data_IF_249964382673
#
_entry.id   IF_249964382673
#
_cell.length_a   1.000
_cell.length_b   1.000
_cell.length_c   1.000
_cell.angle_alpha   90.00
_cell.angle_beta   90.00
_cell.angle_gamma   90.00
#
_symmetry.space_group_name_H-M   'P 1'
#
loop_
_entity.id
_entity.type
_entity.pdbx_description
1 polymer ?
#
# COMPACT_ATOMS: atom_id res chain seq x y z
N UNK A 1 -21.14 -0.50 17.67
CA UNK A 1 -20.95 -0.59 19.17
C UNK A 1 -20.96 -1.94 19.69
N UNK A 2 -19.57 -3.08 19.32
CA UNK A 2 -19.51 -3.79 19.85
C UNK A 2 -18.60 -4.01 20.55
N UNK A 3 -18.09 -2.52 21.56
CA UNK A 3 -17.50 -2.69 22.44
C UNK A 3 -16.06 -2.32 22.50
N UNK A 4 -15.89 -2.61 21.28
CA UNK A 4 -14.08 -2.29 21.13
C UNK A 4 -13.67 -0.82 21.31
N UNK A 5 -12.45 -0.34 21.75
CA UNK A 5 -11.21 1.09 21.59
C UNK A 5 -11.07 0.36 20.38
N UNK A 6 -11.10 1.66 19.33
CA UNK A 6 -10.48 1.53 18.36
C UNK A 6 -9.63 3.07 18.28
N UNK A 7 -7.96 2.51 17.69
CA UNK A 7 -7.07 3.77 17.40
C UNK A 7 -7.38 3.88 15.45
N UNK A 8 -6.60 4.66 15.07
CA UNK A 8 -6.89 5.35 13.58
C UNK A 8 -5.36 5.86 13.69
N UNK A 9 -4.41 5.49 12.48
CA UNK A 9 -3.38 5.99 12.45
C UNK A 9 -3.58 6.33 10.62
N UNK A 10 -3.29 7.65 10.48
CA UNK A 10 -3.40 7.63 8.66
C UNK A 10 -1.63 7.42 7.99
N UNK A 11 -1.70 6.90 6.71
CA UNK A 11 -0.54 7.34 6.46
C UNK A 11 0.42 8.28 6.07
N UNK A 12 -0.11 9.55 6.01
CA UNK A 12 0.80 10.56 5.78
C UNK A 12 1.12 11.09 6.86
N UNK A 13 2.02 10.16 7.71
CA UNK A 13 2.37 10.64 8.99
C UNK A 13 4.03 11.48 8.88
N UNK A 14 4.14 12.18 10.21
CA UNK A 14 5.27 13.73 9.65
C UNK A 14 5.23 14.09 8.33
N UNK A 15 4.02 14.08 7.71
CA UNK A 15 4.85 14.49 6.77
C UNK A 15 6.06 14.88 5.64
N UNK A 16 6.78 13.85 6.07
CA UNK A 16 7.97 14.13 4.66
C UNK A 16 7.69 13.91 3.40
N UNK A 17 8.11 15.17 2.61
CA UNK A 17 8.05 15.05 1.11
C UNK A 17 9.13 14.86 0.91
N UNK A 18 8.97 14.01 -0.60
CA UNK A 18 9.84 12.95 -1.71
C UNK A 18 11.25 14.20 -1.33
N UNK A 19 10.79 15.59 -1.59
CA UNK A 19 11.77 16.08 -2.32
C UNK A 19 13.01 16.72 -0.96
N UNK A 20 12.46 16.35 0.28
CA UNK A 20 13.50 16.21 1.34
C UNK A 20 14.22 14.86 1.32
N UNK A 21 14.07 14.07 0.95
CA UNK A 21 14.29 12.92 0.54
C UNK A 21 14.89 12.56 -1.01
N UNK A 22 15.69 13.46 -1.36
CA UNK A 22 16.35 13.33 -2.92
C UNK A 22 15.48 11.83 -3.23
N UNK A 23 14.23 11.62 -3.50
CA UNK A 23 13.61 10.35 -4.48
C UNK A 23 12.95 11.22 -5.91
N UNK A 24 14.27 10.84 -6.91
CA UNK A 24 13.86 11.33 -7.82
C UNK A 24 12.64 10.28 -8.44
N UNK A 25 11.73 10.94 -8.68
CA UNK A 25 10.28 10.39 -9.40
C UNK A 25 9.75 11.11 -10.02
N UNK A 26 10.12 10.91 -11.08
CA UNK A 26 9.29 11.76 -12.38
C UNK A 26 7.46 11.97 -12.77
N UNK A 27 7.04 10.46 -12.45
CA UNK A 27 5.58 10.61 -12.22
C UNK A 27 5.15 11.09 -11.65
N UNK A 28 5.77 11.76 -10.37
CA UNK A 28 4.88 11.91 -9.04
C UNK A 28 5.29 13.60 -8.81
N UNK A 29 4.40 14.27 -8.57
CA UNK A 29 4.58 15.81 -7.82
C UNK A 29 5.78 15.57 -6.87
N UNK A 30 6.46 17.20 -7.12
CA UNK A 30 7.47 17.43 -6.08
C UNK A 30 6.79 17.71 -4.90
N UNK A 31 5.77 18.21 -4.29
CA UNK A 31 4.69 18.66 -3.19
C UNK A 31 4.09 17.07 -2.82
N UNK A 32 4.58 15.78 -3.43
CA UNK A 32 3.67 14.71 -3.08
C UNK A 32 4.23 14.18 -1.57
N UNK A 33 3.36 14.56 -0.29
CA UNK A 33 3.68 13.80 1.07
C UNK A 33 4.18 12.17 0.69
N UNK A 34 4.64 11.59 0.92
CA UNK A 34 5.25 9.77 1.03
C UNK A 34 4.33 9.55 2.34
N UNK A 35 4.16 7.91 2.44
CA UNK A 35 3.34 7.39 2.56
C UNK A 35 4.50 6.45 3.88
N UNK A 36 4.15 6.41 5.05
CA UNK A 36 4.52 5.93 6.30
C UNK A 36 4.28 4.44 7.23
N UNK A 37 4.08 3.26 6.65
CA UNK A 37 3.71 2.25 7.29
C UNK A 37 4.38 2.15 7.99
N UNK A 38 6.15 1.99 8.36
CA UNK A 38 6.77 1.41 8.95
C UNK A 38 6.02 2.59 10.45
N UNK A 39 6.19 3.73 10.67
CA UNK A 39 5.91 4.43 11.51
C UNK A 39 4.42 4.42 12.34
N UNK A 40 3.24 3.97 10.60
CA UNK A 40 2.04 3.67 11.24
C UNK A 40 2.10 2.28 12.28
N UNK A 41 2.56 1.33 11.78
CA UNK A 41 3.15 0.27 13.29
C UNK A 41 3.59 0.92 14.12
N UNK A 42 4.78 1.10 14.48
CA UNK A 42 5.52 1.62 15.51
C UNK A 42 4.40 2.38 16.73
N UNK A 43 3.37 2.77 15.95
CA UNK A 43 2.43 4.39 16.84
C UNK A 43 1.61 2.87 17.35
N UNK A 44 0.80 2.54 16.49
CA UNK A 44 0.45 1.24 16.90
C UNK A 44 0.76 0.41 17.64
N UNK A 45 1.63 -0.40 17.87
CA UNK A 45 2.98 -0.89 18.77
C UNK A 45 2.93 -0.15 20.26
N UNK A 46 3.04 1.16 20.01
CA UNK A 46 2.96 2.06 21.47
C UNK A 46 1.96 2.08 21.82
N UNK A 47 0.63 2.41 21.15
CA UNK A 47 -0.74 1.83 21.98
C UNK A 47 -0.94 0.34 22.57
N UNK A 48 -0.34 -0.37 22.25
CA UNK A 48 -0.34 -1.97 22.81
C UNK A 48 -1.52 -2.43 21.85
N UNK A 49 -2.17 -1.92 20.40
CA UNK A 49 -3.44 -2.14 19.92
C UNK A 49 -2.65 -4.46 19.96
N UNK A 50 -4.43 -4.58 20.03
CA UNK A 50 -4.03 -6.30 19.88
C UNK A 50 -4.29 -6.86 19.20
N UNK A 51 -4.81 -6.44 17.62
CA UNK A 51 -5.44 -6.45 16.64
C UNK A 51 -5.02 -5.56 15.62
N UNK A 52 -4.48 -5.30 14.37
CA UNK A 52 -4.47 -4.57 13.50
C UNK A 52 -5.05 -4.47 12.15
N UNK A 53 -5.92 -3.67 12.00
CA UNK A 53 -6.99 -3.75 10.30
C UNK A 53 -6.44 -2.75 9.48
N UNK A 54 -5.72 -3.38 8.65
CA UNK A 54 -5.17 -2.73 7.70
C UNK A 54 -6.36 -2.22 6.10
N UNK A 55 -7.03 -0.97 6.17
CA UNK A 55 -7.97 -0.62 4.99
C UNK A 55 -7.33 0.48 4.56
N UNK A 56 -7.39 0.10 2.79
CA UNK A 56 -6.71 1.28 1.88
C UNK A 56 -5.38 1.72 1.80
N UNK A 57 -4.58 0.68 2.47
CA UNK A 57 -2.96 0.72 2.51
C UNK A 57 -2.82 0.60 0.84
N UNK A 58 -1.26 1.05 0.40
CA UNK A 58 -0.97 0.78 -0.96
C UNK A 58 -0.57 -0.45 -0.57
N UNK A 59 -0.46 -1.16 -1.88
CA UNK A 59 0.14 -2.65 -2.34
C UNK A 59 1.60 -2.86 -1.97
N UNK A 60 1.84 -3.50 -1.31
CA UNK A 60 3.20 -3.57 -0.93
C UNK A 60 3.52 -2.82 0.51
N UNK A 61 2.96 -1.93 0.84
CA UNK A 61 2.88 -1.04 2.02
C UNK A 61 2.84 -1.85 3.39
N UNK A 62 1.34 -2.33 3.31
CA UNK A 62 1.16 -3.67 3.85
C UNK A 62 1.58 -4.79 4.23
N UNK A 63 2.53 -4.78 3.53
CA UNK A 63 4.17 -6.00 3.59
C UNK A 63 5.01 -5.67 4.98
N UNK A 64 5.37 -3.95 4.79
CA UNK A 64 6.27 -3.39 5.24
C UNK A 64 5.31 -2.74 6.71
N UNK A 65 4.11 -2.85 6.70
CA UNK A 65 3.36 -2.20 8.22
C UNK A 65 3.64 -3.51 8.88
N UNK A 66 2.57 -5.05 8.38
CA UNK A 66 3.26 -6.49 9.16
C UNK A 66 4.95 -6.47 9.54
N UNK A 67 5.81 -6.18 9.03
CA UNK A 67 6.78 -6.62 9.46
C UNK A 67 7.41 -5.99 10.13
N UNK A 68 6.80 -4.61 11.10
CA UNK A 68 6.84 -4.11 11.73
C UNK A 68 6.26 -3.34 13.23
N UNK A 69 4.63 -4.39 12.91
CA UNK A 69 3.70 -4.76 14.00
C UNK A 69 3.69 -5.89 14.89
N UNK A 70 3.61 -5.57 15.92
CA UNK A 70 3.91 -6.79 17.21
C UNK A 70 2.42 -7.19 17.39
N UNK A 71 1.38 -6.60 16.74
CA UNK A 71 0.33 -7.07 17.36
C UNK A 71 -0.34 -8.07 15.64
N UNK A 72 -0.89 -9.34 15.84
CA UNK A 72 -1.58 -9.75 14.13
C UNK A 72 -1.76 -8.60 13.58
N UNK A 73 -1.76 -8.65 12.06
CA UNK A 73 -2.09 -7.70 11.15
C UNK A 73 -2.93 -8.60 9.81
N UNK A 74 -4.00 -8.02 10.00
CA UNK A 74 -4.82 -8.19 8.31
C UNK A 74 -5.33 -7.34 7.56
N UNK A 75 -4.75 -7.57 6.64
CA UNK A 75 -5.27 -6.54 5.47
C UNK A 75 -6.83 -7.08 4.79
N UNK A 76 -7.34 -5.74 5.21
CA UNK A 76 -8.77 -6.27 4.71
C UNK A 76 -9.06 -5.56 3.10
N UNK A 77 -8.94 -4.38 2.68
CA UNK A 77 -8.84 -4.23 1.32
C UNK A 77 -7.20 -3.18 1.20
N UNK A 78 -6.73 -3.75 0.09
CA UNK A 78 -5.41 -2.74 -0.32
C UNK A 78 -5.50 -1.90 -1.33
N UNK A 79 -4.95 -0.84 -1.44
CA UNK A 79 -5.06 0.20 -2.07
C UNK A 79 -4.02 -0.54 -3.46
N UNK A 80 -4.86 -0.47 -4.89
CA UNK A 80 -4.25 -0.71 -5.97
C UNK A 80 -4.70 -0.49 -7.09
N UNK A 81 -4.20 0.78 -7.77
CA UNK A 81 -4.76 1.46 -8.60
C UNK A 81 -4.86 0.64 -10.14
N UNK A 82 -4.01 -0.28 -10.19
CA UNK A 82 -3.71 -1.05 -11.51
C UNK A 82 -4.82 -1.89 -11.96
N UNK A 83 -5.58 -2.87 -10.78
CA UNK A 83 -6.54 -3.59 -10.60
C UNK A 83 -7.88 -3.03 -10.16
N UNK A 84 -8.07 -1.34 -9.97
CA UNK A 84 -9.02 -0.79 -9.50
C UNK A 84 -9.62 -1.08 -8.16
N UNK A 85 -8.51 -1.10 -7.27
CA UNK A 85 -8.55 -1.81 -6.23
C UNK A 85 -9.31 -3.40 -5.86
N UNK A 86 -9.25 -3.91 -7.12
CA UNK A 86 -10.05 -5.70 -6.63
C UNK A 86 -9.05 -6.66 -7.71
N UNK A 87 -8.18 -6.78 -6.66
CA UNK A 87 -7.18 -7.77 -7.47
C UNK A 87 -7.45 -9.55 -7.89
N UNK A 88 -8.36 -9.51 -7.09
CA UNK A 88 -9.13 -10.35 -7.26
C UNK A 88 -9.73 -10.62 -8.59
N UNK A 89 -10.50 -9.90 -8.62
CA UNK A 89 -11.51 -9.92 -10.48
C UNK A 89 -10.13 -9.53 -10.93
N UNK A 90 -8.78 -9.25 -11.37
CA UNK A 90 -7.81 -9.18 -12.10
C UNK A 90 -7.23 -10.57 -12.16
N UNK A 91 -6.72 -11.63 -11.29
CA UNK A 91 -6.48 -12.65 -11.07
C UNK A 91 -7.24 -13.66 -11.79
N UNK A 92 -8.70 -13.52 -11.81
CA UNK A 92 -9.99 -14.62 -12.24
C UNK A 92 -9.81 -14.24 -13.52
N UNK A 93 -9.81 -13.19 -13.59
CA UNK A 93 -9.77 -12.74 -15.39
C UNK A 93 -8.75 -12.95 -16.19
N UNK A 94 -7.35 -12.99 -15.63
CA UNK A 94 -6.16 -12.70 -16.37
C UNK A 94 -5.99 -13.78 -17.87
N UNK A 95 -6.64 -14.58 -17.80
CA UNK A 95 -6.63 -15.47 -19.05
C UNK A 95 -7.69 -15.23 -19.85
N UNK A 96 -8.31 -14.18 -19.60
CA UNK A 96 -9.61 -13.59 -20.36
C UNK A 96 -9.31 -12.28 -20.52
N UNK A 97 -10.10 -11.47 -20.20
CA UNK A 97 -10.21 -9.84 -20.51
C UNK A 97 -8.88 -9.04 -20.07
N UNK A 98 -8.29 -9.49 -19.24
CA UNK A 98 -7.01 -9.18 -18.45
C UNK A 98 -5.91 -9.73 -19.46
N UNK A 99 -5.99 -10.62 -19.74
CA UNK A 99 -5.07 -11.13 -20.57
C UNK A 99 -3.64 -10.15 -21.23
N UNK A 100 -4.49 -9.76 -22.47
CA UNK A 100 -3.49 -8.78 -23.37
C UNK A 100 -3.04 -7.60 -22.57
N UNK A 101 -3.88 -7.08 -21.49
CA UNK A 101 -3.02 -5.89 -20.64
C UNK A 101 -1.92 -6.28 -19.49
N UNK A 102 -1.90 -7.33 -19.01
CA UNK A 102 -0.93 -8.22 -17.66
C UNK A 102 0.19 -8.51 -19.29
N UNK A 103 0.29 -9.58 -20.72
CA UNK A 103 0.98 -9.68 -21.15
C UNK A 103 1.87 -8.37 -21.95
N UNK A 104 1.11 -7.28 -21.94
CA UNK A 104 1.87 -5.99 -22.48
C UNK A 104 2.61 -5.04 -21.56
N UNK A 105 1.94 -5.20 -19.95
CA UNK A 105 2.79 -4.73 -18.83
C UNK A 105 4.27 -5.51 -18.35
N UNK A 106 3.75 -6.85 -18.83
CA UNK A 106 4.54 -7.42 -18.01
C UNK A 106 6.04 -7.53 -19.44
N UNK A 107 6.03 -7.52 -20.59
CA UNK A 107 6.69 -6.86 -21.58
C UNK A 107 7.47 -5.49 -21.60
N UNK A 108 6.73 -4.80 -21.38
CA UNK A 108 7.00 -3.89 -20.96
C UNK A 108 8.11 -3.47 -20.10
N UNK A 109 7.87 -4.03 -18.52
CA UNK A 109 9.11 -4.22 -17.75
C UNK A 109 10.04 -5.06 -17.87
N UNK A 110 9.98 -6.27 -18.96
CA UNK A 110 10.90 -6.99 -19.16
C UNK A 110 12.33 -6.61 -20.68
N UNK A 111 11.46 -5.03 -21.24
CA UNK A 111 12.12 -4.55 -22.14
C UNK A 111 12.46 -3.35 -21.36
N UNK A 112 12.45 -2.55 -20.28
CA UNK A 112 13.20 -1.69 -20.12
C UNK A 112 12.47 -0.72 -20.25
N UNK A 113 10.93 -0.31 -21.32
CA UNK A 113 10.05 0.64 -21.45
C UNK A 113 9.19 0.73 -20.46
N UNK A 114 8.86 0.53 -19.22
CA UNK A 114 7.75 0.89 -18.83
C UNK A 114 8.69 1.90 -17.87
N UNK A 115 7.95 3.02 -18.20
CA UNK A 115 7.82 4.92 -17.93
C UNK A 115 6.59 4.89 -16.57
#
# INVERSE_FOLDING_TARGET
>A
KAGFEVQVVGCKLESNMKADLNIDAPSLAEDCVICNPIMQALLLNDAKTDLNILMGICVGHDALFCKYSNAPAVTLVAKDFMTVHNPCSVLYAADSVYKRKLEKTIGEIASGKGE
#
